data_IF_314458946452
#
_entry.id   IF_314458946452
#
_cell.length_a   1.000
_cell.length_b   1.000
_cell.length_c   1.000
_cell.angle_alpha   90.00
_cell.angle_beta   90.00
_cell.angle_gamma   90.00
#
_symmetry.space_group_name_H-M   'P 1'
#
loop_
_entity.id
_entity.type
_entity.pdbx_description
1 polymer ?
#
# COMPACT_ATOMS: atom_id res chain seq x y z
N UNK A 1 -54.17 -15.46 62.19
CA UNK A 1 -53.02 -16.23 60.53
C UNK A 1 -53.34 -13.83 60.16
N UNK A 2 -52.26 -13.67 59.95
CA UNK A 2 -52.07 -12.55 58.71
C UNK A 2 -50.44 -11.78 58.63
N UNK A 3 -49.81 -11.40 59.79
CA UNK A 3 -48.60 -10.62 60.01
C UNK A 3 -47.28 -11.65 59.23
N UNK A 4 -47.27 -12.92 59.93
CA UNK A 4 -46.36 -14.27 59.65
C UNK A 4 -46.80 -14.30 58.13
N UNK A 5 -47.74 -14.49 58.15
CA UNK A 5 -47.90 -15.38 56.54
C UNK A 5 -47.54 -14.14 55.39
N UNK A 6 -47.74 -13.00 55.76
CA UNK A 6 -47.71 -12.01 54.86
C UNK A 6 -45.62 -11.39 54.64
N UNK A 7 -45.03 -12.00 55.60
CA UNK A 7 -44.01 -11.54 55.45
C UNK A 7 -43.21 -12.50 55.07
N UNK A 8 -43.77 -13.86 55.19
CA UNK A 8 -43.27 -14.93 54.45
C UNK A 8 -43.42 -15.18 53.25
N UNK A 9 -44.37 -14.61 52.36
CA UNK A 9 -45.04 -14.60 51.13
C UNK A 9 -43.93 -13.35 50.31
N UNK A 10 -43.92 -12.26 51.47
CA UNK A 10 -42.75 -10.76 50.71
C UNK A 10 -41.77 -11.22 50.48
N UNK A 11 -41.20 -12.21 51.55
CA UNK A 11 -39.61 -13.09 51.16
C UNK A 11 -39.61 -13.35 49.92
N UNK A 12 -40.40 -14.85 49.94
CA UNK A 12 -40.26 -15.65 48.65
C UNK A 12 -40.93 -14.81 47.36
N UNK A 13 -41.52 -13.66 47.08
CA UNK A 13 -41.59 -12.22 46.04
C UNK A 13 -40.62 -12.33 45.54
N UNK A 14 -39.32 -12.22 46.86
CA UNK A 14 -37.76 -11.58 46.63
C UNK A 14 -37.22 -11.99 46.10
N UNK A 15 -36.81 -13.60 45.99
CA UNK A 15 -36.36 -14.74 44.99
C UNK A 15 -36.69 -15.10 43.72
N UNK A 16 -38.11 -14.21 43.14
CA UNK A 16 -38.32 -14.55 41.69
C UNK A 16 -38.50 -13.35 40.91
N UNK A 17 -37.87 -12.17 41.50
CA UNK A 17 -37.30 -11.13 40.78
C UNK A 17 -35.94 -11.56 40.15
N UNK A 18 -36.26 -12.21 38.65
CA UNK A 18 -34.49 -12.54 38.08
C UNK A 18 -34.82 -11.39 37.43
N UNK A 19 -33.74 -9.87 37.77
CA UNK A 19 -34.59 -8.57 37.03
C UNK A 19 -33.61 -8.47 35.70
N UNK A 20 -32.97 -9.52 35.42
CA UNK A 20 -31.89 -9.37 34.22
C UNK A 20 -31.64 -10.55 33.36
N UNK A 21 -32.34 -11.29 33.38
CA UNK A 21 -31.88 -12.63 33.03
C UNK A 21 -31.90 -12.89 31.06
N UNK A 22 -31.93 -11.96 30.73
CA UNK A 22 -31.97 -12.08 28.94
C UNK A 22 -31.26 -11.01 28.63
N UNK A 23 -31.61 -9.52 28.52
CA UNK A 23 -30.84 -8.12 28.59
C UNK A 23 -30.94 -7.38 29.27
N UNK A 24 -29.62 -6.77 29.44
CA UNK A 24 -29.27 -5.40 30.27
C UNK A 24 -29.37 -4.13 29.50
N UNK A 25 -30.84 -3.27 29.41
CA UNK A 25 -30.55 -2.23 28.90
C UNK A 25 -30.29 -0.83 30.16
N UNK A 26 -29.89 0.08 29.43
CA UNK A 26 -29.12 1.15 30.46
C UNK A 26 -29.65 2.13 29.36
N UNK A 27 -30.31 3.21 30.04
CA UNK A 27 -31.11 4.31 28.78
C UNK A 27 -31.99 3.86 27.82
N UNK A 28 -32.49 2.25 27.89
CA UNK A 28 -33.29 2.10 27.53
C UNK A 28 -34.78 0.78 27.31
N UNK A 29 -35.75 1.53 27.09
CA UNK A 29 -36.79 0.89 27.76
C UNK A 29 -37.04 -0.34 26.84
N UNK A 30 -36.44 -0.36 25.75
CA UNK A 30 -36.83 -1.55 24.81
C UNK A 30 -35.55 -2.17 24.48
N UNK A 31 -34.86 -3.11 25.36
CA UNK A 31 -33.37 -3.40 25.12
C UNK A 31 -33.30 -4.32 24.23
N UNK A 32 -32.68 -4.18 22.84
CA UNK A 32 -32.27 -5.09 21.70
C UNK A 32 -32.22 -6.60 22.00
N UNK A 33 -33.49 -7.87 22.12
CA UNK A 33 -33.81 -8.82 22.31
C UNK A 33 -32.29 -9.30 21.85
N UNK A 34 -31.38 -9.46 21.37
CA UNK A 34 -30.26 -9.77 20.25
C UNK A 34 -28.89 -9.34 21.11
N UNK A 35 -28.99 -8.28 22.28
CA UNK A 35 -27.81 -7.83 23.19
C UNK A 35 -28.02 -8.24 24.72
N UNK A 36 -26.97 -9.05 25.09
CA UNK A 36 -26.88 -8.99 26.65
C UNK A 36 -26.84 -7.70 27.52
N UNK A 37 -26.04 -6.71 26.88
CA UNK A 37 -26.16 -5.18 27.34
C UNK A 37 -26.20 -4.48 26.26
N UNK A 38 -27.72 -3.80 26.36
CA UNK A 38 -27.66 -2.30 25.20
C UNK A 38 -27.84 -1.04 26.16
N UNK A 39 -26.32 -0.46 25.40
CA UNK A 39 -26.50 0.80 26.63
C UNK A 39 -26.99 2.32 25.19
N UNK A 40 -27.62 2.69 25.48
CA UNK A 40 -28.33 4.25 24.70
C UNK A 40 -28.14 5.23 25.83
N UNK A 41 -27.94 6.73 24.67
CA UNK A 41 -27.35 7.59 25.55
C UNK A 41 -29.11 8.44 24.97
N UNK A 42 -29.95 8.15 26.13
CA UNK A 42 -31.76 9.21 25.89
C UNK A 42 -31.44 10.73 24.89
N UNK A 43 -30.28 11.64 25.60
CA UNK A 43 -29.72 12.74 25.52
C UNK A 43 -28.72 13.09 24.37
N UNK A 44 -28.34 12.22 24.16
CA UNK A 44 -26.77 11.93 22.90
C UNK A 44 -25.51 12.75 24.25
N UNK A 45 -25.36 12.47 25.05
CA UNK A 45 -24.53 13.20 25.99
C UNK A 45 -23.96 12.12 26.58
N UNK A 46 -24.06 10.83 26.82
CA UNK A 46 -23.49 9.85 27.69
C UNK A 46 -22.70 8.78 26.60
N UNK A 47 -21.79 7.96 27.32
CA UNK A 47 -21.00 7.08 26.78
C UNK A 47 -20.78 5.70 27.78
N UNK A 48 -20.31 4.40 26.99
CA UNK A 48 -19.87 3.37 28.44
C UNK A 48 -18.32 3.63 28.53
N UNK A 49 -18.61 3.09 29.95
CA UNK A 49 -16.83 3.06 30.60
C UNK A 49 -16.79 1.67 30.62
N UNK A 50 -15.76 0.88 29.85
CA UNK A 50 -15.44 0.11 29.95
C UNK A 50 -13.80 -0.83 30.89
N UNK A 51 -13.99 -1.90 31.36
CA UNK A 51 -13.28 -1.58 32.49
C UNK A 51 -11.43 -1.30 31.72
N UNK A 52 -11.13 -0.69 32.74
CA UNK A 52 -9.67 0.17 32.66
C UNK A 52 -8.44 -0.46 33.10
N UNK A 53 -7.74 -1.10 32.46
CA UNK A 53 -6.65 -1.66 32.94
C UNK A 53 -5.37 -1.19 32.87
N UNK A 54 -4.03 -1.00 33.43
CA UNK A 54 -2.83 -0.80 32.72
C UNK A 54 -2.10 -2.06 31.82
N UNK A 55 -1.35 -1.92 31.31
CA UNK A 55 -0.60 -2.63 30.50
C UNK A 55 -0.32 -3.92 31.30
N UNK A 56 0.45 -3.62 32.02
CA UNK A 56 1.04 -5.19 33.19
C UNK A 56 -0.33 -5.75 33.63
N UNK A 57 -1.51 -5.24 34.04
CA UNK A 57 -2.85 -5.82 34.36
C UNK A 57 -3.52 -6.58 33.30
N UNK A 58 -3.47 -5.96 32.28
CA UNK A 58 -4.11 -6.64 30.52
C UNK A 58 -3.37 -7.90 30.20
N UNK A 59 -2.04 -7.52 30.59
CA UNK A 59 -0.73 -9.06 29.86
C UNK A 59 -0.82 -9.52 30.94
N UNK A 60 -1.07 -9.76 32.08
CA UNK A 60 -1.35 -10.74 33.35
C UNK A 60 -2.65 -11.22 32.73
N UNK A 61 -3.88 -11.08 32.66
CA UNK A 61 -5.06 -11.83 32.57
C UNK A 61 -4.72 -12.69 31.43
N UNK A 62 -3.85 -12.60 30.42
CA UNK A 62 -3.54 -13.41 29.29
C UNK A 62 -3.17 -15.16 29.90
N UNK A 63 -3.18 -14.82 30.69
CA UNK A 63 -2.42 -16.47 32.10
C UNK A 63 -3.64 -17.14 32.24
N UNK A 64 -4.84 -16.37 32.69
CA UNK A 64 -6.05 -16.96 32.89
C UNK A 64 -7.48 -17.19 32.16
N UNK A 65 -6.92 -16.30 30.82
CA UNK A 65 -8.40 -16.39 29.70
C UNK A 65 -8.12 -17.45 28.80
N UNK A 66 -9.07 -18.24 28.43
CA UNK A 66 -9.07 -19.12 27.08
C UNK A 66 -9.86 -19.08 26.09
N UNK A 67 -9.99 -19.88 25.16
CA UNK A 67 -10.98 -19.78 23.63
C UNK A 67 -12.28 -19.18 24.67
N UNK A 68 -12.81 -19.43 25.39
CA UNK A 68 -14.14 -18.98 26.06
C UNK A 68 -14.47 -17.86 26.43
N UNK A 69 -12.85 -17.04 26.57
CA UNK A 69 -13.03 -15.21 26.73
C UNK A 69 -13.38 -14.85 25.80
N UNK A 70 -12.94 -15.08 24.83
CA UNK A 70 -13.15 -14.24 23.45
C UNK A 70 -14.37 -13.33 22.80
N UNK A 71 -13.81 -12.36 22.90
CA UNK A 71 -14.93 -11.03 22.80
C UNK A 71 -14.71 -10.27 23.89
N UNK A 72 -13.80 -10.71 24.89
CA UNK A 72 -13.66 -9.60 26.05
C UNK A 72 -13.20 -8.90 25.78
N UNK A 73 -14.17 -7.10 26.44
CA UNK A 73 -13.33 -5.78 25.72
C UNK A 73 -12.40 -4.85 26.96
N UNK A 74 -11.70 -4.61 26.59
CA UNK A 74 -10.86 -3.84 27.79
C UNK A 74 -10.20 -2.69 27.29
N UNK A 75 -9.59 -1.10 27.72
CA UNK A 75 -9.47 -0.44 27.53
C UNK A 75 -7.68 -0.37 28.44
N UNK A 76 -6.84 -0.25 27.78
CA UNK A 76 -5.65 -0.32 28.21
C UNK A 76 -5.05 1.15 28.52
N UNK A 77 -4.81 1.66 30.11
CA UNK A 77 -4.73 2.89 29.96
C UNK A 77 -3.11 3.47 29.56
N UNK A 78 -1.94 3.00 29.44
CA UNK A 78 -0.75 2.60 28.86
C UNK A 78 -1.03 3.19 28.03
N UNK A 79 -0.84 2.15 27.06
CA UNK A 79 -1.48 2.08 25.31
C UNK A 79 -2.83 3.20 24.57
N UNK A 80 -3.50 3.42 25.63
CA UNK A 80 -4.69 4.48 25.13
C UNK A 80 -5.37 3.75 23.98
N UNK A 81 -5.67 2.63 23.79
CA UNK A 81 -6.53 1.49 22.97
C UNK A 81 -7.47 0.72 23.73
N UNK A 82 -8.57 0.39 23.06
CA UNK A 82 -9.25 -0.66 22.83
C UNK A 82 -8.59 -1.95 22.62
N UNK A 83 -8.98 -2.85 23.52
CA UNK A 83 -8.22 -4.02 23.18
C UNK A 83 -8.96 -5.42 23.56
N UNK A 84 -9.31 -6.58 22.45
CA UNK A 84 -10.40 -7.52 22.47
C UNK A 84 -9.46 -8.76 22.54
N UNK A 85 -10.03 -9.57 23.66
CA UNK A 85 -9.42 -10.59 23.11
C UNK A 85 -10.17 -11.73 22.19
N UNK A 86 -9.04 -12.52 21.79
CA UNK A 86 -9.79 -13.27 20.54
C UNK A 86 -9.28 -14.74 20.46
N UNK A 87 -9.73 -15.41 21.73
CA UNK A 87 -9.82 -16.42 22.37
C UNK A 87 -8.22 -17.53 22.54
N UNK A 88 -7.10 -16.09 22.44
CA UNK A 88 -5.24 -16.60 22.40
C UNK A 88 -4.54 -15.65 22.62
N UNK A 89 -5.07 -14.08 22.53
CA UNK A 89 -4.11 -13.35 22.52
C UNK A 89 -5.12 -11.61 22.54
N UNK A 90 -4.29 -10.84 23.38
CA UNK A 90 -5.09 -9.49 23.06
C UNK A 90 -4.75 -8.86 21.48
N UNK A 91 -5.82 -8.60 21.46
CA UNK A 91 -5.81 -8.00 20.06
C UNK A 91 -6.39 -6.71 19.93
N UNK A 92 -5.40 -5.52 19.59
CA UNK A 92 -5.69 -3.83 19.61
C UNK A 92 -6.17 -3.39 18.54
N UNK A 93 -7.30 -2.55 19.21
CA UNK A 93 -7.81 -1.36 17.71
C UNK A 93 -7.00 -0.34 17.65
N UNK A 94 -6.26 -0.03 18.22
CA UNK A 94 -4.93 0.89 17.34
C UNK A 94 -4.45 0.42 16.28
N UNK A 95 -4.19 -0.59 15.89
CA UNK A 95 -4.07 -0.72 14.57
C UNK A 95 -4.71 -1.50 13.64
N UNK A 96 -5.00 -0.79 12.68
CA UNK A 96 -5.53 -1.32 11.46
C UNK A 96 -4.59 -2.62 10.57
N UNK A 97 -4.99 -3.78 11.24
CA UNK A 97 -5.23 -4.83 10.38
C UNK A 97 -5.53 -5.55 9.89
N UNK A 98 -5.56 -4.67 8.40
CA UNK A 98 -5.72 -5.54 7.35
C UNK A 98 -5.51 -7.57 7.49
N UNK A 99 -6.33 -8.12 6.99
CA UNK A 99 -6.29 -9.31 6.98
C UNK A 99 -4.65 -9.90 6.43
N UNK A 100 -4.41 -10.96 7.17
CA UNK A 100 -3.32 -11.61 6.40
C UNK A 100 -3.16 -11.67 4.94
N UNK A 101 -4.46 -12.08 4.55
CA UNK A 101 -4.84 -12.36 3.06
C UNK A 101 -6.32 -11.89 3.28
N UNK A 102 -6.47 -11.19 2.24
CA UNK A 102 -7.91 -10.88 1.96
C UNK A 102 -8.73 -10.89 0.50
N UNK A 103 -9.48 -10.96 -0.06
CA UNK A 103 -9.87 -10.98 -1.70
C UNK A 103 -11.48 -10.43 -1.89
N UNK A 104 -11.20 -9.62 -2.17
CA UNK A 104 -12.55 -8.68 -2.56
C UNK A 104 -13.16 -8.80 -3.89
N UNK A 105 -14.24 -9.36 -3.41
CA UNK A 105 -14.83 -10.05 -5.01
C UNK A 105 -15.79 -8.99 -5.82
N UNK A 106 -16.63 -7.93 -4.78
CA UNK A 106 -17.30 -6.94 -5.41
C UNK A 106 -17.04 -5.72 -4.72
N UNK A 107 -16.96 -4.86 -5.86
CA UNK A 107 -16.99 -3.53 -5.61
C UNK A 107 -18.54 -2.38 -5.99
N UNK A 108 -18.57 -1.57 -5.48
CA UNK A 108 -19.51 -0.22 -6.48
C UNK A 108 -18.78 0.13 -7.48
N UNK A 109 -19.67 0.32 -8.30
CA UNK A 109 -19.25 1.19 -10.13
C UNK A 109 -18.28 2.37 -9.88
N UNK A 110 -17.60 1.84 -10.06
CA UNK A 110 -16.56 3.30 -9.81
C UNK A 110 -15.65 3.53 -8.34
N UNK A 111 -15.76 2.48 -8.13
CA UNK A 111 -15.44 2.45 -6.17
C UNK A 111 -13.60 2.57 -6.64
N UNK A 112 -13.14 2.54 -5.14
CA UNK A 112 -12.00 1.97 -4.94
C UNK A 112 -12.20 0.78 -3.89
N UNK A 113 -11.06 -0.15 -3.09
CA UNK A 113 -11.07 -0.84 -2.73
C UNK A 113 -10.38 -0.28 -1.43
N UNK A 114 -9.73 0.62 -1.97
CA UNK A 114 -8.49 1.68 -1.14
C UNK A 114 -8.23 2.92 -1.58
N UNK A 115 -8.60 4.03 -0.85
CA UNK A 115 -8.38 5.47 -1.24
C UNK A 115 -7.94 6.21 -0.34
N UNK A 116 -6.52 6.87 -0.42
CA UNK A 116 -6.17 7.51 0.66
C UNK A 116 -6.20 8.80 -0.17
N UNK A 117 -6.74 10.01 0.37
CA UNK A 117 -6.73 11.40 -0.20
C UNK A 117 -6.18 12.48 0.70
N UNK A 118 -4.80 12.91 0.62
CA UNK A 118 -4.21 13.98 1.28
C UNK A 118 -4.93 15.61 0.71
N UNK A 119 -5.50 16.08 1.23
CA UNK A 119 -5.77 17.41 0.53
C UNK A 119 -5.64 18.49 1.42
N UNK A 120 -4.40 19.22 0.90
CA UNK A 120 -4.63 20.57 2.13
C UNK A 120 -3.12 21.20 1.71
N UNK A 121 -4.02 22.70 2.30
CA UNK A 121 -3.15 23.99 2.00
C UNK A 121 -1.74 24.15 2.87
N UNK A 122 -1.52 23.09 3.45
CA UNK A 122 -0.34 23.14 4.84
C UNK A 122 1.18 23.37 4.14
N UNK A 123 2.08 24.27 4.73
CA UNK A 123 3.04 24.22 4.18
C UNK A 123 4.43 23.17 5.06
N UNK A 124 4.03 22.14 4.28
CA UNK A 124 5.23 21.04 4.99
C UNK A 124 5.52 19.92 4.43
N UNK A 125 6.63 18.97 4.83
CA UNK A 125 6.73 17.80 4.10
C UNK A 125 5.50 16.58 4.60
N UNK A 126 5.02 16.20 3.45
CA UNK A 126 3.59 15.63 4.27
C UNK A 126 3.87 14.28 3.27
N UNK A 127 3.91 12.49 3.43
CA UNK A 127 3.86 11.81 3.28
C UNK A 127 2.44 11.10 3.01
N UNK A 128 1.38 10.63 2.30
CA UNK A 128 0.17 10.08 2.49
C UNK A 128 -0.04 8.65 2.11
N UNK A 129 0.97 7.86 1.76
CA UNK A 129 1.61 6.62 2.14
C UNK A 129 2.75 6.09 2.53
N UNK A 130 3.06 5.06 3.00
CA UNK A 130 4.57 5.10 3.21
C UNK A 130 4.55 2.93 3.07
N UNK A 131 5.42 2.70 2.45
CA UNK A 131 5.76 1.34 2.19
C UNK A 131 6.99 0.93 2.19
N UNK A 132 7.72 -0.12 3.18
CA UNK A 132 8.44 -0.59 3.73
C UNK A 132 8.44 -2.07 3.71
N UNK A 133 9.59 -2.75 3.24
CA UNK A 133 10.20 -3.84 3.48
C UNK A 133 11.52 -3.99 3.88
N UNK A 134 11.61 -3.86 5.61
CA UNK A 134 13.15 -3.82 5.78
C UNK A 134 13.51 -5.18 6.33
N UNK A 135 13.09 -6.45 6.16
CA UNK A 135 13.45 -7.69 6.23
C UNK A 135 14.51 -8.18 5.65
N UNK A 136 15.73 -8.32 5.55
CA UNK A 136 16.61 -8.82 4.69
C UNK A 136 16.50 -9.94 3.94
N UNK A 137 15.54 -11.07 4.56
CA UNK A 137 15.28 -12.10 4.41
C UNK A 137 14.14 -12.35 3.23
N UNK A 138 13.41 -10.81 2.86
CA UNK A 138 12.19 -11.17 2.09
C UNK A 138 11.82 -11.43 1.03
N UNK A 139 11.01 -12.24 0.32
CA UNK A 139 11.02 -12.46 -0.55
C UNK A 139 10.48 -12.58 -1.64
N UNK A 140 9.42 -10.99 -0.84
CA UNK A 140 8.38 -10.19 -1.31
C UNK A 140 8.56 -8.79 -1.33
N UNK A 141 7.89 -7.88 -2.78
CA UNK A 141 7.71 -6.61 -2.82
C UNK A 141 7.24 -5.99 -1.87
N UNK A 142 7.44 -4.72 -1.53
CA UNK A 142 7.33 -3.67 -0.57
C UNK A 142 5.64 -3.41 -1.08
N UNK A 143 5.62 -2.95 -2.74
CA UNK A 143 4.42 -2.91 -3.51
C UNK A 143 4.08 -4.19 -4.81
N UNK A 144 3.08 -4.78 -4.87
CA UNK A 144 3.09 -5.47 -5.87
C UNK A 144 1.63 -5.02 -6.71
N UNK A 145 1.72 -4.61 -8.16
CA UNK A 145 0.49 -4.47 -8.68
C UNK A 145 0.65 -5.28 -9.82
N UNK A 146 -0.57 -6.05 -10.11
CA UNK A 146 -0.95 -7.06 -11.36
C UNK A 146 -2.35 -6.00 -12.05
N UNK A 147 -2.82 -6.55 -12.94
CA UNK A 147 -3.57 -6.41 -13.93
C UNK A 147 -4.21 -7.75 -14.65
N UNK A 148 -4.89 -7.99 -15.04
CA UNK A 148 -5.98 -9.09 -15.79
C UNK A 148 -7.03 -8.46 -17.01
N UNK A 149 -6.83 -6.85 -16.38
CA UNK A 149 -7.93 -6.51 -17.52
C UNK A 149 -7.34 -6.04 -18.88
N UNK A 150 -7.72 -6.11 -20.04
CA UNK A 150 -8.08 -5.88 -21.27
C UNK A 150 -7.78 -4.57 -21.46
N UNK A 151 -8.01 -3.22 -20.52
CA UNK A 151 -8.29 -2.38 -20.89
C UNK A 151 -7.49 -0.80 -20.24
N UNK A 152 -7.49 -1.60 -18.87
CA UNK A 152 -6.84 -0.57 -18.01
C UNK A 152 -5.33 -1.15 -17.24
N UNK A 153 -4.08 -0.44 -17.44
CA UNK A 153 -3.03 -0.88 -16.54
C UNK A 153 -3.04 -1.10 -15.00
N UNK A 154 -1.77 -1.58 -14.70
CA UNK A 154 -1.80 -1.93 -13.39
C UNK A 154 -1.35 -1.12 -12.14
N UNK A 155 -0.75 -0.06 -12.64
CA UNK A 155 -0.56 1.29 -12.06
C UNK A 155 -0.69 2.53 -12.77
N UNK A 156 -1.09 3.43 -12.35
CA UNK A 156 -0.75 4.90 -13.07
C UNK A 156 0.09 5.93 -11.67
N UNK A 157 1.22 6.53 -12.14
CA UNK A 157 1.70 7.46 -11.33
C UNK A 157 1.59 8.44 -12.53
N UNK A 158 0.94 10.16 -11.87
CA UNK A 158 0.87 11.10 -12.25
C UNK A 158 1.17 12.35 -11.42
N UNK A 159 2.29 13.03 -12.05
CA UNK A 159 2.24 14.79 -11.70
C UNK A 159 1.98 15.64 -12.57
N UNK A 160 0.27 16.13 -11.91
CA UNK A 160 -0.35 17.07 -12.52
C UNK A 160 0.21 18.36 -11.56
N UNK A 161 1.52 19.18 -12.32
CA UNK A 161 1.71 20.46 -11.23
C UNK A 161 2.59 21.10 -12.01
N UNK A 162 2.83 21.88 -13.19
CA UNK A 162 3.94 22.46 -13.99
C UNK A 162 4.61 23.13 -13.41
N UNK A 163 4.90 23.41 -11.84
CA UNK A 163 6.02 23.78 -11.01
C UNK A 163 6.40 22.83 -10.70
N UNK A 164 6.37 21.44 -10.63
CA UNK A 164 6.99 20.14 -10.23
C UNK A 164 8.26 20.49 -11.03
N UNK A 165 9.48 20.11 -9.95
CA UNK A 165 11.02 19.87 -10.41
C UNK A 165 11.58 18.26 -9.89
N UNK A 166 10.63 17.23 -9.60
CA UNK A 166 10.86 16.57 -8.76
C UNK A 166 10.40 15.05 -10.12
N UNK A 167 11.00 14.14 -9.91
CA UNK A 167 10.90 12.86 -10.34
C UNK A 167 9.15 12.48 -9.96
N UNK A 168 8.67 11.99 -11.05
CA UNK A 168 7.39 11.50 -10.61
C UNK A 168 7.46 9.67 -10.11
N UNK A 169 8.60 8.90 -10.69
CA UNK A 169 8.72 7.84 -10.08
C UNK A 169 10.46 7.92 -9.93
N UNK A 170 10.90 7.61 -9.12
CA UNK A 170 12.25 7.18 -8.55
C UNK A 170 12.69 6.36 -8.21
N UNK A 171 13.60 5.72 -8.70
CA UNK A 171 14.29 4.18 -8.48
C UNK A 171 15.46 4.55 -8.36
N UNK A 172 16.37 3.26 -7.34
CA UNK A 172 17.81 3.52 -6.89
C UNK A 172 18.13 2.31 -6.61
N UNK A 173 19.11 1.52 -6.66
CA UNK A 173 19.61 -0.09 -6.20
C UNK A 173 21.37 0.31 -5.79
N UNK A 174 21.70 -0.26 -4.77
CA UNK A 174 23.03 -0.24 -4.44
C UNK A 174 23.79 -1.50 -4.43
N UNK A 175 22.55 -2.58 -4.49
CA UNK A 175 22.95 -4.01 -5.17
C UNK A 175 23.97 -4.09 -5.85
N UNK A 176 25.21 -4.98 -5.58
CA UNK A 176 26.16 -5.34 -6.44
C UNK A 176 25.98 -5.89 -7.58
N UNK A 177 25.12 -6.49 -7.70
CA UNK A 177 24.65 -7.05 -9.16
C UNK A 177 23.18 -6.84 -9.25
N UNK A 178 22.63 -5.89 -8.90
CA UNK A 178 21.26 -5.05 -8.41
C UNK A 178 20.69 -4.56 -10.00
N UNK A 179 18.98 -4.47 -10.73
CA UNK A 179 18.52 -3.94 -11.66
C UNK A 179 17.80 -3.14 -10.97
N UNK A 180 17.59 -1.22 -10.90
CA UNK A 180 16.62 -0.81 -10.60
C UNK A 180 15.39 -0.87 -11.07
N UNK A 181 15.63 -1.19 -12.14
CA UNK A 181 14.19 -1.15 -13.26
C UNK A 181 14.61 -2.85 -14.53
N UNK A 182 13.21 -3.01 -14.54
CA UNK A 182 13.43 -3.83 -16.00
C UNK A 182 11.86 -3.52 -16.54
N UNK A 183 11.81 -3.48 -18.09
CA UNK A 183 10.77 -3.36 -18.60
C UNK A 183 10.40 -4.33 -19.53
N UNK A 184 9.38 -5.48 -19.68
CA UNK A 184 9.23 -6.20 -20.59
C UNK A 184 8.34 -6.49 -21.31
N UNK A 185 8.59 -6.80 -22.63
CA UNK A 185 7.36 -7.36 -23.33
C UNK A 185 7.81 -8.37 -24.00
N UNK A 186 6.98 -9.81 -23.48
CA UNK A 186 6.52 -11.18 -23.50
C UNK A 186 5.66 -11.92 -24.60
N UNK A 187 5.30 -11.08 -25.68
CA UNK A 187 4.53 -11.60 -26.63
C UNK A 187 5.33 -11.33 -27.75
N UNK A 188 5.49 -12.23 -28.61
CA UNK A 188 6.08 -12.44 -29.86
C UNK A 188 5.73 -11.75 -30.70
N UNK A 189 3.68 -11.44 -30.40
CA UNK A 189 3.47 -10.58 -32.22
C UNK A 189 3.37 -9.10 -31.49
N UNK A 190 3.76 -8.66 -30.09
CA UNK A 190 3.76 -7.46 -30.00
C UNK A 190 4.60 -6.50 -30.56
N UNK A 191 4.28 -5.23 -31.21
CA UNK A 191 4.70 -4.04 -32.32
C UNK A 191 4.69 -2.99 -31.20
N UNK A 192 4.69 -3.17 -30.11
CA UNK A 192 4.53 -2.13 -29.08
C UNK A 192 6.08 -2.00 -28.57
N UNK A 193 6.49 -0.34 -27.68
CA UNK A 193 7.45 -0.35 -26.75
C UNK A 193 7.38 -0.80 -25.78
N UNK A 194 8.57 -1.73 -25.19
CA UNK A 194 8.78 -1.69 -23.52
C UNK A 194 8.39 -0.96 -22.33
N UNK A 195 9.13 0.32 -23.46
CA UNK A 195 9.43 1.53 -22.61
C UNK A 195 9.10 2.60 -24.24
N UNK A 196 8.29 3.61 -23.63
CA UNK A 196 8.03 4.59 -24.35
C UNK A 196 8.08 5.69 -23.43
N UNK A 197 9.28 7.11 -23.90
CA UNK A 197 9.52 8.54 -23.36
C UNK A 197 9.22 9.52 -24.42
N UNK A 198 8.74 10.49 -24.39
CA UNK A 198 8.55 11.68 -24.98
C UNK A 198 8.87 12.90 -24.70
N UNK A 199 9.45 13.81 -25.13
CA UNK A 199 9.37 15.05 -24.80
C UNK A 199 8.63 16.00 -25.70
N UNK A 200 8.18 17.09 -25.06
CA UNK A 200 7.45 18.37 -26.03
C UNK A 200 7.88 19.32 -26.07
N UNK A 201 9.17 19.53 -25.60
CA UNK A 201 9.31 21.33 -24.93
C UNK A 201 10.39 21.90 -25.94
N UNK A 202 10.16 23.11 -25.83
CA UNK A 202 10.90 23.78 -26.80
C UNK A 202 12.40 23.67 -26.34
N UNK A 203 12.99 23.30 -25.62
CA UNK A 203 14.18 23.03 -24.64
C UNK A 203 14.82 22.13 -24.92
N UNK A 204 16.31 22.12 -25.33
CA UNK A 204 17.08 21.01 -25.75
C UNK A 204 17.32 19.64 -24.86
N UNK A 205 16.33 19.69 -23.93
CA UNK A 205 16.10 18.59 -23.07
C UNK A 205 16.03 17.05 -24.25
N UNK A 206 16.57 15.77 -23.43
CA UNK A 206 16.45 14.80 -23.98
C UNK A 206 15.39 14.10 -23.48
N UNK A 207 14.59 13.43 -24.15
CA UNK A 207 13.45 12.37 -24.07
C UNK A 207 14.19 11.64 -23.18
N UNK A 208 15.37 10.96 -23.36
CA UNK A 208 15.58 10.12 -22.35
C UNK A 208 16.83 10.36 -22.34
N UNK A 209 17.80 10.15 -20.76
CA UNK A 209 19.31 10.43 -21.37
C UNK A 209 19.55 9.74 -19.93
N UNK A 210 21.05 9.32 -20.54
CA UNK A 210 21.84 8.14 -19.76
C UNK A 210 23.11 8.59 -19.62
N UNK A 211 23.39 9.06 -18.23
CA UNK A 211 24.67 9.56 -17.37
C UNK A 211 25.32 8.23 -16.82
N UNK A 212 26.70 7.63 -17.24
CA UNK A 212 27.22 7.16 -16.60
C UNK A 212 28.74 7.51 -16.38
N UNK A 213 29.04 7.33 -15.22
CA UNK A 213 30.33 8.28 -14.64
C UNK A 213 31.44 7.49 -13.81
N UNK A 214 30.80 6.32 -14.54
CA UNK A 214 32.05 4.97 -13.88
C UNK A 214 32.49 4.25 -15.20
N UNK A 215 33.02 2.90 -15.21
CA UNK A 215 33.09 2.09 -16.30
C UNK A 215 32.34 1.07 -16.84
N UNK A 216 32.32 1.57 -18.19
CA UNK A 216 30.85 0.48 -19.24
C UNK A 216 30.39 1.36 -20.13
N UNK A 217 28.97 0.80 -20.23
CA UNK A 217 28.80 1.69 -21.53
C UNK A 217 27.56 2.53 -20.96
N UNK A 218 27.19 3.78 -21.68
CA UNK A 218 25.93 4.29 -21.22
C UNK A 218 24.90 3.78 -21.37
N UNK A 219 24.75 3.50 -22.63
CA UNK A 219 24.10 3.00 -23.80
C UNK A 219 23.99 1.45 -24.29
N UNK A 220 23.90 0.50 -23.99
CA UNK A 220 24.35 -0.72 -24.90
C UNK A 220 22.36 -1.40 -25.34
N UNK A 221 22.48 -1.17 -26.93
CA UNK A 221 21.77 -2.00 -27.54
C UNK A 221 22.04 -3.16 -27.89
N UNK A 222 20.96 -4.57 -28.02
CA UNK A 222 21.55 -5.95 -28.25
C UNK A 222 20.20 -6.25 -29.26
N UNK A 223 20.25 -6.78 -30.34
CA UNK A 223 19.25 -7.65 -31.23
C UNK A 223 19.78 -9.06 -31.10
N UNK A 224 18.77 -9.68 -31.10
CA UNK A 224 19.12 -10.97 -31.77
C UNK A 224 18.24 -11.40 -33.35
N UNK A 225 17.21 -10.23 -33.21
CA UNK A 225 16.70 -10.58 -34.27
C UNK A 225 16.95 -11.13 -35.79
N UNK A 226 16.49 -12.18 -36.88
CA UNK A 226 16.85 -12.91 -38.10
C UNK A 226 15.92 -11.96 -39.26
N UNK A 227 15.06 -11.16 -38.71
CA UNK A 227 14.34 -10.37 -39.68
C UNK A 227 14.94 -8.85 -39.91
N UNK A 228 14.18 -8.45 -41.40
CA UNK A 228 14.75 -6.69 -41.50
C UNK A 228 14.13 -5.88 -40.42
N UNK A 229 14.49 -5.08 -40.27
CA UNK A 229 14.33 -4.11 -38.48
C UNK A 229 15.18 -4.73 -37.55
N UNK A 230 15.74 -5.86 -37.45
CA UNK A 230 16.42 -6.03 -36.11
C UNK A 230 17.44 -5.23 -36.12
N UNK A 231 17.62 -4.55 -35.87
CA UNK A 231 18.76 -2.95 -35.46
C UNK A 231 18.66 -3.24 -34.12
N UNK A 232 19.89 -3.16 -33.50
CA UNK A 232 19.74 -2.75 -31.99
C UNK A 232 19.78 -1.41 -31.70
N UNK A 233 20.15 -0.54 -32.48
CA UNK A 233 19.81 0.55 -32.22
C UNK A 233 19.68 1.75 -34.08
N UNK A 234 17.87 2.11 -33.67
CA UNK A 234 17.34 2.83 -35.21
C UNK A 234 17.43 4.16 -34.44
N UNK A 235 17.58 5.32 -35.36
CA UNK A 235 17.17 6.67 -35.10
C UNK A 235 16.91 7.02 -36.64
N UNK A 236 15.81 7.64 -36.47
CA UNK A 236 14.66 8.08 -37.36
C UNK A 236 14.65 9.72 -36.67
N UNK A 237 14.88 10.94 -38.04
CA UNK A 237 14.41 11.66 -38.33
C UNK A 237 13.89 12.49 -39.55
N UNK A 238 12.89 12.67 -39.25
CA UNK A 238 11.46 12.92 -40.27
C UNK A 238 11.36 14.97 -40.06
N UNK A 239 12.32 15.56 -39.03
CA UNK A 239 11.85 16.87 -39.21
C UNK A 239 12.85 17.52 -40.15
N UNK A 240 13.34 18.69 -39.94
CA UNK A 240 14.18 19.52 -40.54
C UNK A 240 15.17 20.32 -39.74
N UNK A 241 15.60 19.76 -38.70
CA UNK A 241 16.52 20.06 -37.79
C UNK A 241 17.61 19.09 -37.31
N UNK A 242 18.85 19.63 -37.90
CA UNK A 242 20.17 18.61 -37.58
C UNK A 242 20.17 16.84 -37.98
N UNK A 243 20.94 16.45 -37.57
CA UNK A 243 20.95 15.04 -37.84
C UNK A 243 20.40 14.06 -37.22
N UNK A 244 20.24 12.84 -37.44
CA UNK A 244 19.44 11.51 -37.16
C UNK A 244 20.34 11.37 -35.42
N UNK A 245 21.56 11.29 -35.76
CA UNK A 245 22.74 10.89 -34.62
C UNK A 245 24.24 11.92 -34.63
N UNK A 246 24.24 12.31 -33.54
CA UNK A 246 25.51 13.34 -33.46
C UNK A 246 26.73 12.22 -32.42
N UNK A 247 28.16 11.78 -32.52
CA UNK A 247 28.46 11.40 -31.86
C UNK A 247 29.73 12.06 -31.42
N UNK A 248 30.26 12.67 -30.40
CA UNK A 248 31.44 13.82 -30.14
C UNK A 248 31.57 13.59 -28.62
N UNK A 249 33.30 13.68 -29.10
CA UNK A 249 34.03 13.65 -28.03
C UNK A 249 34.23 15.36 -27.07
N UNK A 250 34.15 15.82 -26.79
CA UNK A 250 34.25 17.02 -26.38
C UNK A 250 35.75 17.11 -25.06
N UNK A 251 36.70 16.49 -24.90
CA UNK A 251 37.36 16.23 -24.46
C UNK A 251 38.76 16.33 -25.02
N UNK A 252 39.64 17.53 -25.38
CA UNK A 252 40.31 17.75 -26.25
C UNK A 252 41.73 16.79 -26.18
N UNK A 253 41.87 16.44 -24.90
CA UNK A 253 43.28 15.25 -24.81
C UNK A 253 42.30 13.63 -25.11
N UNK A 254 41.15 13.30 -25.45
CA UNK A 254 41.27 12.45 -26.26
C UNK A 254 41.45 11.77 -27.23
N UNK A 255 42.27 10.87 -27.14
CA UNK A 255 42.83 10.38 -28.37
C UNK A 255 41.94 9.07 -29.61
N UNK A 256 40.44 8.79 -28.91
CA UNK A 256 39.79 7.38 -29.48
C UNK A 256 38.85 8.53 -30.46
N UNK A 257 38.32 8.08 -31.18
CA UNK A 257 37.41 7.85 -32.73
C UNK A 257 36.08 7.87 -31.62
N UNK A 258 35.15 9.51 -32.11
CA UNK A 258 33.79 9.68 -31.63
C UNK A 258 33.05 8.26 -31.68
N UNK A 259 33.10 7.67 -33.17
CA UNK A 259 32.53 6.70 -33.51
C UNK A 259 33.51 5.56 -33.64
N UNK A 260 33.23 4.38 -33.42
CA UNK A 260 34.19 3.48 -33.81
C UNK A 260 33.47 1.75 -34.44
N UNK A 261 33.72 1.44 -35.35
CA UNK A 261 33.10 -0.13 -35.67
C UNK A 261 34.14 -1.08 -36.08
N UNK A 262 33.42 -1.95 -35.59
CA UNK A 262 34.11 -3.15 -35.96
C UNK A 262 33.03 -4.53 -36.29
N UNK A 263 33.57 -5.80 -37.14
CA UNK A 263 32.25 -6.24 -37.74
C UNK A 263 33.17 -8.01 -37.52
N UNK A 264 33.05 -9.18 -36.97
CA UNK A 264 33.27 -10.39 -37.34
C UNK A 264 32.70 -10.92 -38.17
N UNK A 265 31.97 -10.58 -38.79
CA UNK A 265 31.10 -10.78 -40.25
C UNK A 265 31.78 -10.60 -41.43
N UNK A 266 30.92 -10.69 -42.54
CA UNK A 266 31.84 -10.82 -44.02
C UNK A 266 31.30 -9.24 -44.41
N UNK A 267 30.19 -8.76 -43.66
CA UNK A 267 30.18 -7.48 -44.04
C UNK A 267 30.74 -6.08 -43.56
N UNK A 268 30.55 -4.85 -44.18
CA UNK A 268 32.00 -3.81 -43.70
C UNK A 268 31.20 -3.18 -42.38
N UNK A 269 32.17 -2.79 -41.39
CA UNK A 269 31.92 -2.40 -39.90
C UNK A 269 31.33 -0.41 -40.13
#
# INVERSE_FOLDING_TARGET
MNKVILSALLLAVTTLVYAQNKSLGVGTTTPNPNAALHVESPTGNQGALMPRLSTAQRTAMSSILGAADAGLLLYDNDLKALYIWNGTTWQSSAKLQFPLVDTLTTLPPNGNALRIVYNSTATGNFGVAHFENINPNSGFSALFARTNSATNGAADLVVNNPANTNDALGVSTNALNGRAGAFTLNNAGSRNYALYAQSNGDSTGAAVHGNNVGNGFGVFGKSNGSKFASAAVYGEHIGTGDAAGAFRISNAGNVYSALYGETNGTGSA
#
